data_IF_664069659439
#
_entry.id   IF_664069659439
#
_cell.length_a   1.000
_cell.length_b   1.000
_cell.length_c   1.000
_cell.angle_alpha   90.00
_cell.angle_beta   90.00
_cell.angle_gamma   90.00
#
_symmetry.space_group_name_H-M   'P 1'
#
loop_
_entity.id
_entity.type
_entity.pdbx_description
1 polymer ?
#
# COMPACT_ATOMS: atom_id res chain seq x y z
N UNK A 1 -20.44 -18.84 6.35
CA UNK A 1 -21.47 -17.16 6.46
C UNK A 1 -19.90 -16.71 5.98
N UNK A 2 -19.71 -15.95 5.25
CA UNK A 2 -18.58 -15.39 4.56
C UNK A 2 -18.65 -14.38 6.19
N UNK A 3 -17.27 -14.14 6.33
CA UNK A 3 -16.59 -13.15 7.45
C UNK A 3 -16.69 -11.79 6.78
N UNK A 4 -17.41 -10.65 7.98
CA UNK A 4 -17.05 -9.20 7.67
C UNK A 4 -15.77 -8.69 8.49
N UNK A 5 -15.28 -7.84 7.55
CA UNK A 5 -13.96 -6.96 7.99
C UNK A 5 -14.70 -5.59 7.97
N UNK A 6 -13.76 -5.07 9.01
CA UNK A 6 -13.97 -3.27 8.55
C UNK A 6 -12.00 -2.93 8.78
N UNK A 7 -12.24 -2.25 8.16
CA UNK A 7 -10.93 -1.29 8.13
C UNK A 7 -10.66 -0.10 9.43
N UNK A 8 -9.72 -0.57 10.28
CA UNK A 8 -9.33 0.87 10.63
C UNK A 8 -7.73 0.98 11.03
N UNK A 9 -8.04 2.73 11.07
CA UNK A 9 -6.84 3.18 10.58
C UNK A 9 -6.25 3.65 11.91
N UNK A 10 -4.82 2.94 12.32
CA UNK A 10 -4.31 3.34 13.24
C UNK A 10 -3.50 4.92 13.29
N UNK A 11 -2.84 5.70 13.79
CA UNK A 11 -1.70 7.11 13.54
C UNK A 11 -0.42 6.85 14.27
N UNK A 12 0.18 7.57 13.58
CA UNK A 12 1.37 7.45 14.40
C UNK A 12 2.65 8.98 14.50
N UNK A 13 2.88 9.35 15.53
CA UNK A 13 3.15 10.95 15.38
C UNK A 13 2.58 11.92 14.78
N UNK A 14 1.19 11.68 15.22
CA UNK A 14 0.18 12.70 14.95
C UNK A 14 -0.24 13.61 16.62
N UNK A 15 0.28 14.80 16.09
CA UNK A 15 -0.18 15.87 17.57
C UNK A 15 -1.76 15.80 17.55
N UNK A 16 -2.36 17.14 18.70
CA UNK A 16 -3.54 17.29 18.78
C UNK A 16 -3.77 18.13 17.19
N UNK A 17 -3.68 18.48 16.72
CA UNK A 17 -4.28 19.34 15.63
C UNK A 17 -4.34 18.21 14.46
N UNK A 18 -3.08 17.43 14.35
CA UNK A 18 -3.62 16.51 13.33
C UNK A 18 -4.24 15.33 13.51
N UNK A 19 -4.83 15.18 15.33
CA UNK A 19 -5.63 14.62 14.94
C UNK A 19 -7.08 14.84 14.97
N UNK A 20 -7.47 16.27 15.42
CA UNK A 20 -8.81 17.33 15.15
C UNK A 20 -9.02 17.03 13.62
N UNK A 21 -8.42 16.93 12.25
CA UNK A 21 -8.59 17.12 11.08
C UNK A 21 -8.24 15.40 10.41
N UNK A 22 -8.38 14.40 11.58
CA UNK A 22 -7.57 13.11 11.44
C UNK A 22 -8.89 12.32 10.38
N UNK A 23 -10.46 12.58 10.57
CA UNK A 23 -11.03 11.82 9.43
C UNK A 23 -11.07 12.39 8.30
N UNK A 24 -10.45 14.05 8.16
CA UNK A 24 -10.16 14.38 6.78
C UNK A 24 -8.85 13.24 6.09
N UNK A 25 -8.20 12.76 7.08
CA UNK A 25 -6.77 12.27 6.72
C UNK A 25 -7.26 10.93 6.03
N UNK A 26 -8.02 10.27 7.10
CA UNK A 26 -8.41 8.47 6.85
C UNK A 26 -9.33 8.73 5.62
N UNK A 27 -10.68 9.84 5.16
CA UNK A 27 -11.23 9.45 3.67
C UNK A 27 -10.03 9.85 3.16
N UNK A 28 -9.39 10.79 2.35
CA UNK A 28 -8.16 10.40 1.67
C UNK A 28 -7.31 9.33 1.33
N UNK A 29 -6.77 8.75 2.52
CA UNK A 29 -6.61 7.91 2.92
C UNK A 29 -6.93 6.68 2.09
N UNK A 30 -8.42 6.33 2.26
CA UNK A 30 -9.44 5.57 1.59
C UNK A 30 -9.51 5.74 0.72
N UNK A 31 -9.67 6.67 -0.41
CA UNK A 31 -9.72 7.34 -1.77
C UNK A 31 -8.22 6.81 -2.49
N UNK A 32 -7.11 7.00 -1.99
CA UNK A 32 -6.33 7.13 -2.93
C UNK A 32 -5.58 5.87 -2.75
N UNK A 33 -5.97 4.89 -1.58
CA UNK A 33 -5.79 3.55 -1.58
C UNK A 33 -6.55 2.50 -2.78
N UNK A 34 -7.89 3.16 -2.28
CA UNK A 34 -9.11 2.17 -3.17
C UNK A 34 -8.35 2.57 -4.89
N UNK A 35 -7.92 3.52 -5.46
CA UNK A 35 -7.73 3.95 -6.64
C UNK A 35 -6.25 3.31 -7.18
N UNK A 36 -5.27 3.02 -6.30
CA UNK A 36 -3.80 2.27 -6.31
C UNK A 36 -3.95 0.65 -6.45
N UNK A 37 -5.39 0.40 -5.36
CA UNK A 37 -5.75 -1.22 -5.34
C UNK A 37 -5.99 -1.67 -6.72
N UNK A 38 -7.05 -0.55 -7.26
CA UNK A 38 -7.76 -1.03 -8.40
C UNK A 38 -6.79 -0.78 -9.90
N UNK A 39 -6.04 -0.28 -9.67
CA UNK A 39 -5.00 0.02 -10.60
C UNK A 39 -3.93 -1.26 -10.75
N UNK A 40 -3.59 -1.91 -9.47
CA UNK A 40 -2.44 -2.70 -9.25
C UNK A 40 -3.41 -4.16 -9.52
N UNK A 41 -4.55 -4.77 -9.06
CA UNK A 41 -5.00 -5.74 -9.04
C UNK A 41 -4.98 -6.48 -10.93
N UNK A 42 -5.40 -5.43 -11.90
CA UNK A 42 -5.26 -6.34 -13.02
C UNK A 42 -3.43 -6.74 -13.32
N UNK A 43 -2.83 -6.10 -12.93
CA UNK A 43 -1.50 -5.94 -13.05
C UNK A 43 -0.95 -7.32 -12.41
N UNK A 44 -0.98 -7.79 -11.20
CA UNK A 44 -0.01 -8.46 -10.50
C UNK A 44 -0.19 -10.18 -11.16
N UNK A 45 -1.01 -10.59 -12.14
CA UNK A 45 -0.87 -11.71 -12.69
C UNK A 45 0.00 -11.97 -13.92
N UNK A 46 0.00 -10.71 -14.20
CA UNK A 46 0.82 -10.42 -15.68
C UNK A 46 2.54 -10.14 -15.03
N UNK A 47 2.05 -9.73 -13.66
CA UNK A 47 3.76 -9.72 -13.28
C UNK A 47 4.41 -10.90 -12.63
N UNK A 48 3.39 -11.52 -12.12
CA UNK A 48 4.12 -12.69 -11.72
C UNK A 48 4.53 -13.72 -12.66
N UNK A 49 3.73 -13.38 -13.98
CA UNK A 49 3.90 -14.35 -14.76
C UNK A 49 5.15 -13.73 -15.52
N UNK A 50 5.82 -12.84 -15.88
CA UNK A 50 6.97 -12.00 -16.26
C UNK A 50 8.42 -12.36 -15.16
N UNK A 51 7.70 -12.54 -14.13
CA UNK A 51 9.04 -12.86 -12.91
C UNK A 51 9.38 -14.08 -13.37
N UNK A 52 8.02 -15.02 -13.56
CA UNK A 52 8.32 -16.79 -13.91
C UNK A 52 9.48 -16.39 -14.74
N UNK A 53 9.01 -16.06 -16.00
CA UNK A 53 9.63 -15.95 -17.63
C UNK A 53 11.05 -15.47 -17.43
N UNK A 54 11.09 -14.45 -16.61
CA UNK A 54 12.68 -13.82 -16.23
C UNK A 54 13.18 -14.42 -15.68
N UNK A 55 13.11 -15.21 -14.24
CA UNK A 55 13.52 -15.35 -13.05
C UNK A 55 12.99 -17.05 -13.02
N UNK A 56 13.09 -17.79 -14.09
CA UNK A 56 13.07 -19.19 -13.65
C UNK A 56 13.32 -20.02 -12.33
N UNK A 57 14.88 -19.67 -12.30
CA UNK A 57 15.95 -20.04 -10.99
C UNK A 57 15.22 -19.78 -9.54
N UNK A 58 14.65 -18.42 -9.78
CA UNK A 58 13.91 -18.40 -8.35
C UNK A 58 11.95 -19.06 -8.20
N UNK A 59 11.93 -20.26 -8.90
CA UNK A 59 10.76 -20.49 -8.77
C UNK A 59 10.68 -22.09 -7.83
N UNK A 60 9.36 -22.33 -7.41
CA UNK A 60 9.39 -23.72 -6.25
C UNK A 60 10.02 -23.83 -5.55
N UNK A 61 10.68 -24.26 -5.11
CA UNK A 61 11.69 -24.44 -3.57
C UNK A 61 12.27 -23.26 -3.33
N UNK A 62 12.76 -22.65 -4.74
CA UNK A 62 14.02 -21.31 -4.92
C UNK A 62 13.45 -20.05 -4.65
N UNK A 63 12.53 -20.04 -4.70
CA UNK A 63 11.65 -18.93 -4.65
C UNK A 63 11.91 -17.94 -3.50
N UNK A 64 13.14 -16.78 -3.95
CA UNK A 64 13.36 -15.75 -3.12
C UNK A 64 12.36 -14.41 -3.09
N UNK A 65 11.68 -13.99 -1.88
CA UNK A 65 10.81 -13.44 -1.13
C UNK A 65 11.45 -11.72 -1.73
N UNK A 66 12.35 -11.77 -0.99
CA UNK A 66 13.33 -10.23 -1.41
C UNK A 66 13.55 -10.10 -2.83
N UNK A 67 13.59 -10.64 -3.49
CA UNK A 67 13.83 -10.37 -5.09
C UNK A 67 12.69 -10.22 -5.76
N UNK A 68 11.69 -11.05 -5.36
CA UNK A 68 10.14 -10.73 -5.95
C UNK A 68 9.68 -9.44 -5.68
N UNK A 69 9.85 -9.33 -4.30
CA UNK A 69 9.07 -7.83 -3.36
C UNK A 69 10.14 -6.41 -4.14
N UNK A 70 11.34 -6.33 -4.46
CA UNK A 70 11.74 -6.12 -5.10
C UNK A 70 11.27 -5.81 -6.99
N UNK A 71 10.67 -6.48 -7.43
CA UNK A 71 11.01 -6.73 -8.51
C UNK A 71 8.98 -6.22 -8.90
N UNK A 72 8.51 -6.39 -7.64
CA UNK A 72 7.10 -5.82 -7.62
C UNK A 72 6.98 -4.51 -7.33
N UNK A 73 8.26 -3.78 -6.71
CA UNK A 73 8.52 -2.36 -5.81
C UNK A 73 8.58 -1.74 -7.00
N UNK A 74 9.56 -2.02 -8.09
CA UNK A 74 9.64 -1.64 -9.17
C UNK A 74 8.69 -0.99 -10.48
N UNK A 75 8.01 -2.28 -10.78
CA UNK A 75 6.19 -2.81 -11.31
C UNK A 75 5.49 -1.62 -11.07
N UNK A 76 5.46 -1.66 -9.78
CA UNK A 76 4.13 -0.81 -9.09
C UNK A 76 4.34 0.89 -8.95
N UNK A 77 5.78 1.25 -9.08
CA UNK A 77 6.13 2.17 -8.48
C UNK A 77 5.37 3.32 -9.39
N UNK A 78 5.60 3.66 -10.75
CA UNK A 78 4.87 4.66 -11.77
C UNK A 78 3.12 4.94 -11.40
N UNK A 79 2.29 3.35 -11.04
CA UNK A 79 0.96 3.12 -10.20
C UNK A 79 0.70 4.31 -9.12
N UNK A 80 2.06 3.98 -8.09
CA UNK A 80 1.89 4.78 -6.70
C UNK A 80 1.99 5.78 -7.31
N UNK A 81 3.04 6.66 -7.84
CA UNK A 81 3.28 8.18 -7.85
C UNK A 81 1.66 8.92 -8.73
N UNK A 82 1.65 8.13 -9.78
CA UNK A 82 0.43 8.28 -10.21
C UNK A 82 -0.87 8.52 -9.15
N UNK A 83 -0.92 7.27 -8.20
CA UNK A 83 -2.02 7.37 -7.23
C UNK A 83 -2.08 8.92 -6.51
N UNK A 84 -1.03 9.19 -5.78
CA UNK A 84 -0.21 10.07 -4.97
C UNK A 84 -0.63 11.58 -5.79
N UNK A 85 -1.16 11.87 -6.92
CA UNK A 85 -1.11 13.01 -7.12
C UNK A 85 -2.63 13.28 -7.20
N UNK A 86 -3.22 12.28 -6.63
CA UNK A 86 -4.97 12.25 -6.88
C UNK A 86 -4.96 12.97 -5.12
N UNK A 87 -4.37 13.29 -4.61
CA UNK A 87 -4.09 13.94 -3.30
C UNK A 87 -3.21 14.90 -2.61
N UNK A 88 -3.55 16.08 -1.71
CA UNK A 88 -2.77 16.91 -1.55
C UNK A 88 -2.35 17.27 -0.28
N UNK A 89 -2.69 16.11 0.32
CA UNK A 89 -3.29 15.84 1.99
C UNK A 89 -2.30 14.69 2.31
N UNK A 90 -1.88 13.61 1.64
CA UNK A 90 -1.69 12.20 2.10
C UNK A 90 -0.71 11.82 0.43
N UNK A 91 0.49 11.38 1.07
CA UNK A 91 0.91 10.19 0.41
C UNK A 91 1.25 9.18 0.70
N UNK A 92 0.76 8.15 -0.20
CA UNK A 92 0.62 6.48 0.41
C UNK A 92 2.23 6.15 -0.28
N UNK A 93 2.69 5.21 0.14
CA UNK A 93 3.82 3.98 0.30
C UNK A 93 3.83 2.90 0.87
N UNK A 94 4.82 1.64 -0.06
CA UNK A 94 4.42 0.24 0.66
C UNK A 94 5.29 0.23 1.87
N UNK A 95 4.93 -0.91 2.25
CA UNK A 95 5.80 -1.12 4.08
C UNK A 95 6.19 -2.20 3.93
N UNK A 96 7.16 -2.91 3.28
CA UNK A 96 8.03 -3.83 2.62
C UNK A 96 9.01 -5.07 3.96
N UNK A 97 8.41 -3.88 4.67
CA UNK A 97 9.29 -4.89 5.93
C UNK A 97 7.87 -5.53 6.81
N UNK A 98 6.61 -4.96 6.73
CA UNK A 98 5.50 -5.49 6.82
C UNK A 98 4.52 -6.11 5.63
N UNK A 99 5.27 -7.07 4.57
CA UNK A 99 4.86 -7.76 3.81
C UNK A 99 4.00 -6.86 2.40
N UNK A 100 4.36 -5.57 2.34
CA UNK A 100 3.84 -4.82 1.33
C UNK A 100 2.98 -4.13 1.37
N UNK A 101 2.62 -3.85 2.49
CA UNK A 101 1.04 -3.32 2.88
C UNK A 101 1.25 -1.78 2.55
N UNK A 102 -0.03 -1.41 2.18
CA UNK A 102 -0.15 0.21 1.69
C UNK A 102 -0.40 0.71 3.17
N UNK A 103 0.41 2.09 3.17
CA UNK A 103 0.32 2.87 4.62
C UNK A 103 0.29 4.20 3.68
N UNK A 104 0.28 5.13 4.64
CA UNK A 104 0.20 6.68 4.29
C UNK A 104 1.00 7.41 5.38
N UNK A 105 1.65 8.81 5.15
CA UNK A 105 2.10 9.58 5.65
C UNK A 105 1.39 10.96 5.05
N UNK A 106 1.52 11.94 6.04
CA UNK A 106 1.00 13.50 5.84
C UNK A 106 1.80 13.91 4.87
N UNK A 107 1.29 14.55 3.78
CA UNK A 107 2.05 15.18 2.79
C UNK A 107 3.33 15.70 3.10
N UNK A 108 4.38 15.76 2.90
CA UNK A 108 5.66 16.36 3.61
C UNK A 108 6.37 15.93 4.76
N UNK A 109 5.54 14.96 5.34
CA UNK A 109 5.87 14.89 7.27
C UNK A 109 5.91 13.38 7.00
N UNK A 110 6.94 12.83 6.61
CA UNK A 110 7.32 11.25 6.64
C UNK A 110 6.86 10.29 8.04
N UNK A 111 7.50 11.66 8.86
CA UNK A 111 7.00 10.96 10.50
C UNK A 111 5.29 10.77 10.90
N UNK A 112 4.73 11.31 10.53
CA UNK A 112 3.11 11.29 10.86
C UNK A 112 2.48 10.55 9.59
N UNK A 113 2.48 8.85 10.46
CA UNK A 113 1.90 7.92 9.32
C UNK A 113 0.73 7.19 9.75
N UNK A 114 -0.56 7.27 8.95
CA UNK A 114 -1.49 6.29 9.05
C UNK A 114 -1.43 4.88 8.64
N UNK A 115 -1.46 3.53 9.14
CA UNK A 115 -2.14 2.34 8.62
C UNK A 115 -3.17 2.06 8.65
N UNK A 116 -3.66 1.11 7.93
CA UNK A 116 -4.96 0.77 8.34
C UNK A 116 -4.89 -1.23 8.40
N UNK A 117 -5.68 -1.42 9.22
CA UNK A 117 -5.57 -2.64 9.59
C UNK A 117 -7.20 -3.58 9.74
N UNK A 118 -7.39 -4.31 8.50
CA UNK A 118 -9.34 -4.67 8.93
C UNK A 118 -8.94 -6.08 9.94
N UNK A 119 -9.83 -5.59 10.50
CA UNK A 119 -10.37 -6.90 12.04
C UNK A 119 -11.94 -7.05 11.74
N UNK A 120 -11.93 -8.34 12.04
CA UNK A 120 -13.44 -8.99 12.13
C UNK A 120 -14.51 -8.51 12.85
N UNK A 121 -15.72 -8.23 11.63
CA UNK A 121 -16.62 -7.95 12.76
C UNK A 121 -17.31 -8.60 13.88
#
# INVERSE_FOLDING_TARGET
>A
MAKEYVGKVYTKGFDIFDMIKKDKYVEEFIKVRELLVDMLNPMYEIWNNEFKETNPEYSGDNFNEQIYNDFIARKSEPFLIEANQHSDLIELYFNWDEGGDIECHLKGKPNKVMHMVFVEK
#
